data_IF_813418355245
#
_entry.id   IF_813418355245
#
_cell.length_a   1.000
_cell.length_b   1.000
_cell.length_c   1.000
_cell.angle_alpha   90.00
_cell.angle_beta   90.00
_cell.angle_gamma   90.00
#
_symmetry.space_group_name_H-M   'P 1'
#
loop_
_entity.id
_entity.type
_entity.pdbx_description
1 polymer ?
#
# COMPACT_ATOMS: atom_id res chain seq x y z
N UNK A 1 -14.70 -24.71 -5.04
CA UNK A 1 -13.62 -23.66 -4.38
C UNK A 1 -12.62 -24.61 -3.88
N UNK A 2 -11.26 -24.14 -4.29
CA UNK A 2 -10.14 -24.88 -3.59
C UNK A 2 -9.87 -24.82 -2.32
N UNK A 3 -9.84 -25.73 -1.40
CA UNK A 3 -9.13 -25.41 -0.12
C UNK A 3 -8.66 -24.45 0.70
N UNK A 4 -7.10 -24.24 -0.26
CA UNK A 4 -6.52 -22.91 0.21
C UNK A 4 -7.11 -21.89 0.32
N UNK A 5 -7.75 -21.45 -1.02
CA UNK A 5 -8.45 -20.02 -1.13
C UNK A 5 -9.28 -19.97 0.18
N UNK A 6 -10.54 -20.97 0.44
CA UNK A 6 -11.05 -20.70 1.46
C UNK A 6 -10.26 -20.49 2.36
N UNK A 7 -9.24 -21.20 2.93
CA UNK A 7 -8.08 -20.53 4.17
C UNK A 7 -7.50 -19.04 4.11
N UNK A 8 -7.52 -18.87 2.94
CA UNK A 8 -6.88 -17.24 2.83
C UNK A 8 -8.33 -16.81 2.80
N UNK A 9 -8.99 -16.85 2.22
CA UNK A 9 -10.56 -16.05 2.87
C UNK A 9 -11.10 -16.10 4.06
N UNK A 10 -10.91 -16.94 5.17
CA UNK A 10 -10.75 -16.94 6.46
C UNK A 10 -9.80 -16.19 6.92
N UNK A 11 -8.71 -16.38 6.89
CA UNK A 11 -7.55 -15.45 7.70
C UNK A 11 -7.62 -14.20 7.12
N UNK A 12 -7.99 -13.67 6.08
CA UNK A 12 -8.15 -11.97 5.37
C UNK A 12 -9.12 -11.71 6.09
N UNK A 13 -10.82 -12.28 6.57
CA UNK A 13 -11.52 -11.50 7.56
C UNK A 13 -11.11 -10.97 8.81
N UNK A 14 -9.87 -12.08 8.95
CA UNK A 14 -9.25 -11.22 10.64
C UNK A 14 -7.96 -9.98 10.37
N UNK A 15 -7.80 -9.70 8.73
CA UNK A 15 -6.95 -8.77 9.12
C UNK A 15 -8.27 -7.72 9.02
N UNK A 16 -8.09 -6.85 9.75
CA UNK A 16 -9.34 -5.49 9.91
C UNK A 16 -9.02 -4.53 10.84
N UNK A 17 -9.18 -3.89 11.35
CA UNK A 17 -9.14 -2.69 12.57
C UNK A 17 -9.17 -3.68 14.01
N UNK A 18 -10.34 -4.11 14.28
CA UNK A 18 -10.47 -4.63 15.11
C UNK A 18 -9.27 -5.39 15.69
N UNK A 19 -8.65 -6.15 14.69
CA UNK A 19 -7.30 -7.36 15.03
C UNK A 19 -6.28 -6.30 15.30
N UNK A 20 -6.11 -4.96 14.58
CA UNK A 20 -4.71 -3.86 14.62
C UNK A 20 -5.34 -3.58 16.31
N UNK A 21 -6.56 -2.93 16.44
CA UNK A 21 -6.62 -2.63 17.70
C UNK A 21 -6.40 -3.37 19.06
N UNK A 22 -6.42 -4.95 18.99
CA UNK A 22 -6.28 -5.84 19.67
C UNK A 22 -4.95 -5.58 20.19
N UNK A 23 -4.39 -5.79 19.01
CA UNK A 23 -2.63 -5.32 18.66
C UNK A 23 -1.92 -4.62 19.18
N UNK A 24 -2.20 -3.47 18.73
CA UNK A 24 -1.61 -2.17 19.01
C UNK A 24 -2.41 -1.06 20.02
N UNK A 25 -3.92 -1.30 20.37
CA UNK A 25 -4.25 -0.35 21.19
C UNK A 25 -3.86 -0.79 22.49
N UNK A 26 -4.37 0.57 23.32
CA UNK A 26 -4.46 0.69 24.50
C UNK A 26 -4.91 1.35 25.10
N UNK A 27 -5.68 1.64 26.69
CA UNK A 27 -6.04 2.92 27.21
C UNK A 27 -5.18 4.38 27.75
N UNK A 28 -5.16 5.08 27.79
CA UNK A 28 -4.84 6.34 28.04
C UNK A 28 -5.03 6.38 29.85
N UNK A 29 -4.75 7.16 30.40
CA UNK A 29 -5.43 7.38 31.47
C UNK A 29 -6.46 8.11 31.86
N UNK A 30 -6.99 8.36 30.81
CA UNK A 30 -8.61 8.74 30.61
C UNK A 30 -9.08 7.85 30.38
N UNK A 31 -8.91 6.76 30.17
CA UNK A 31 -9.74 5.44 29.54
C UNK A 31 -9.83 5.22 27.89
N UNK A 32 -9.15 6.71 27.00
CA UNK A 32 -9.55 6.40 25.70
C UNK A 32 -8.67 5.62 24.81
N UNK A 33 -8.86 4.47 23.96
CA UNK A 33 -8.16 4.01 23.24
C UNK A 33 -7.23 5.05 22.68
N UNK A 34 -5.78 4.99 22.26
CA UNK A 34 -4.47 5.04 21.73
C UNK A 34 -3.87 3.78 21.70
N UNK A 35 -3.19 4.46 20.41
CA UNK A 35 -1.56 3.00 20.10
C UNK A 35 -0.92 2.74 21.05
N UNK A 36 -0.41 1.91 21.23
CA UNK A 36 0.76 1.83 22.04
C UNK A 36 1.93 2.46 21.54
N UNK A 37 3.25 3.12 22.17
CA UNK A 37 3.93 3.18 21.33
C UNK A 37 4.98 1.57 21.77
N UNK A 38 5.79 1.05 20.08
CA UNK A 38 6.81 0.48 20.36
C UNK A 38 8.29 0.90 18.71
N UNK A 39 9.02 1.86 19.68
CA UNK A 39 10.39 1.85 18.91
C UNK A 39 10.87 0.81 17.99
N UNK A 40 11.45 1.37 17.02
CA UNK A 40 11.02 2.15 16.26
C UNK A 40 9.87 2.05 15.24
N UNK A 41 9.28 1.29 15.09
CA UNK A 41 8.35 0.80 14.59
C UNK A 41 6.68 1.51 14.71
N UNK A 42 6.60 2.19 15.95
CA UNK A 42 5.28 2.75 16.20
C UNK A 42 6.29 3.88 17.47
N UNK A 43 5.27 5.09 16.91
CA UNK A 43 5.93 6.41 17.90
C UNK A 43 4.72 7.25 17.63
N UNK A 44 4.27 7.96 18.85
CA UNK A 44 3.08 9.14 18.83
C UNK A 44 4.26 10.27 18.48
N UNK A 45 3.47 11.19 17.63
CA UNK A 45 4.24 12.31 16.85
C UNK A 45 4.14 13.78 17.94
N UNK A 46 5.22 14.29 17.84
CA UNK A 46 5.49 15.67 18.47
C UNK A 46 4.15 16.38 17.60
N UNK A 47 3.36 17.75 18.87
CA UNK A 47 2.26 18.29 18.77
C UNK A 47 2.48 19.10 17.25
N UNK A 48 3.32 19.89 16.66
CA UNK A 48 3.39 20.51 15.31
C UNK A 48 3.07 18.92 14.40
N UNK A 49 3.77 18.11 14.35
CA UNK A 49 3.22 17.51 13.28
C UNK A 49 1.83 16.25 13.19
N UNK A 50 1.59 16.16 14.48
CA UNK A 50 0.23 15.70 15.01
C UNK A 50 -1.22 16.64 14.43
N UNK A 51 -0.99 18.13 14.31
CA UNK A 51 -1.56 18.97 14.04
C UNK A 51 -1.65 18.93 12.35
N UNK A 52 -0.50 18.62 11.61
CA UNK A 52 -0.38 18.71 10.09
C UNK A 52 -0.94 17.74 9.57
N UNK A 53 -0.66 16.06 10.28
CA UNK A 53 -1.86 15.23 9.83
C UNK A 53 -3.20 15.28 10.24
N UNK A 54 -3.61 16.06 11.68
CA UNK A 54 -5.27 16.31 11.46
C UNK A 54 -5.73 17.16 10.44
N UNK A 55 -4.63 18.12 10.34
CA UNK A 55 -5.09 19.11 8.82
C UNK A 55 -5.02 18.20 7.29
N UNK A 56 -4.35 17.62 7.30
CA UNK A 56 -4.17 16.70 6.20
C UNK A 56 -5.73 15.47 6.49
N UNK A 57 -6.19 14.89 7.43
CA UNK A 57 -6.91 14.19 7.69
C UNK A 57 -8.38 15.34 7.35
N UNK A 58 -8.36 16.30 7.58
CA UNK A 58 -9.27 17.23 7.08
C UNK A 58 -9.41 17.29 5.77
N UNK A 59 -8.19 17.60 4.56
CA UNK A 59 -8.31 17.90 3.03
C UNK A 59 -8.85 16.74 3.09
N UNK A 60 -7.87 15.61 3.19
CA UNK A 60 -8.78 13.87 2.90
C UNK A 60 -9.90 13.93 2.79
N UNK A 61 -10.56 14.19 3.61
CA UNK A 61 -12.16 14.00 3.65
C UNK A 61 -13.21 15.02 2.71
N UNK A 62 -12.55 16.13 2.21
CA UNK A 62 -12.83 16.76 0.88
C UNK A 62 -12.57 15.92 0.09
N UNK A 63 -11.69 15.61 -0.20
CA UNK A 63 -11.43 14.67 -1.65
C UNK A 63 -11.77 13.45 -1.54
N UNK A 64 -12.46 12.95 -0.40
CA UNK A 64 -12.66 11.54 -0.05
C UNK A 64 -14.06 10.95 -1.03
N UNK A 65 -14.48 10.18 -1.46
CA UNK A 65 -15.91 10.14 -1.96
C UNK A 65 -16.96 10.59 -1.23
N UNK A 66 -18.35 10.79 -1.55
CA UNK A 66 -19.16 11.66 -1.12
C UNK A 66 -19.84 10.11 0.44
N UNK A 67 -20.30 8.91 -0.18
CA UNK A 67 -20.67 7.91 0.79
C UNK A 67 -19.78 7.89 2.02
N UNK A 68 -18.10 7.98 1.88
CA UNK A 68 -17.17 7.55 2.70
C UNK A 68 -17.52 8.84 3.23
N UNK A 69 -17.16 10.08 3.14
CA UNK A 69 -17.54 11.30 4.12
C UNK A 69 -18.60 11.67 4.94
N UNK A 70 -19.33 10.76 4.42
CA UNK A 70 -20.48 10.55 5.38
C UNK A 70 -20.54 9.95 6.50
N UNK A 71 -20.35 8.65 6.01
CA UNK A 71 -19.12 6.94 6.85
C UNK A 71 -18.28 7.95 8.04
N UNK A 72 -17.42 8.62 7.54
CA UNK A 72 -16.52 9.58 8.29
C UNK A 72 -16.99 10.48 9.05
N UNK A 73 -18.26 11.38 8.79
CA UNK A 73 -18.89 11.69 9.66
C UNK A 73 -18.82 11.83 11.33
N UNK A 74 -19.43 10.21 11.34
CA UNK A 74 -19.83 9.57 12.49
C UNK A 74 -18.72 9.12 13.42
N UNK A 75 -17.35 9.56 12.74
CA UNK A 75 -16.16 9.28 13.62
C UNK A 75 -15.08 10.36 13.87
N UNK A 76 -14.58 10.56 15.35
CA UNK A 76 -13.46 11.40 15.25
C UNK A 76 -12.09 10.77 15.85
N UNK A 77 -10.89 11.21 15.73
CA UNK A 77 -9.83 10.89 16.28
C UNK A 77 -9.34 10.67 16.98
N UNK A 78 -9.23 9.63 17.46
CA UNK A 78 -8.64 9.22 19.12
C UNK A 78 -7.20 9.41 18.98
N UNK A 79 -6.38 8.69 18.24
CA UNK A 79 -5.54 8.82 17.92
C UNK A 79 -4.13 9.17 16.89
N UNK A 80 -2.97 9.52 16.46
CA UNK A 80 -2.35 9.27 15.53
C UNK A 80 -0.98 8.72 15.67
N UNK A 81 0.01 8.22 15.19
CA UNK A 81 1.31 7.57 15.26
C UNK A 81 1.93 7.79 14.18
N UNK A 82 2.98 7.91 13.82
CA UNK A 82 3.92 7.64 12.97
C UNK A 82 4.79 5.77 12.98
N UNK A 83 4.18 5.31 11.80
CA UNK A 83 4.36 3.65 11.45
C UNK A 83 5.51 3.40 10.62
N UNK A 84 6.35 2.83 10.90
CA UNK A 84 7.46 1.83 9.86
C UNK A 84 6.79 0.74 9.53
N UNK A 85 7.02 0.38 8.32
CA UNK A 85 6.22 -0.22 7.31
C UNK A 85 7.26 -1.43 6.35
N UNK A 86 7.51 -2.54 6.55
CA UNK A 86 8.42 -3.13 5.87
C UNK A 86 9.65 -2.28 5.27
N UNK A 87 10.41 -3.15 3.99
CA UNK A 87 12.04 -2.44 3.97
C UNK A 87 11.00 -1.88 2.38
N UNK A 88 10.21 -2.60 2.06
CA UNK A 88 9.49 -1.61 0.60
C UNK A 88 9.34 -0.53 0.82
N UNK A 89 9.17 -0.03 2.12
CA UNK A 89 8.73 1.15 2.30
C UNK A 89 9.79 2.31 3.19
N UNK A 90 11.15 1.60 3.10
CA UNK A 90 12.28 2.27 4.14
C UNK A 90 12.28 3.73 3.29
N UNK A 91 12.67 4.80 4.17
CA UNK A 91 12.95 6.39 3.69
C UNK A 91 11.74 7.34 3.16
N UNK A 92 10.77 6.57 3.78
CA UNK A 92 9.32 7.17 3.15
C UNK A 92 8.76 7.42 4.82
N UNK A 93 7.75 8.61 4.77
CA UNK A 93 6.71 8.72 5.60
C UNK A 93 5.71 8.04 6.05
N UNK A 94 5.39 7.42 6.65
CA UNK A 94 3.84 6.97 7.19
C UNK A 94 3.17 6.80 8.46
N UNK A 95 1.86 7.52 8.62
CA UNK A 95 1.46 7.00 9.97
C UNK A 95 -0.29 6.53 9.97
N UNK A 96 -0.33 6.40 10.78
CA UNK A 96 -1.86 5.60 11.06
C UNK A 96 -2.71 6.42 12.40
N UNK A 97 -3.98 6.52 11.40
CA UNK A 97 -4.44 7.29 12.50
C UNK A 97 -6.17 6.46 12.81
N UNK A 98 -6.15 6.21 14.41
CA UNK A 98 -7.42 5.36 14.72
C UNK A 98 -8.73 6.90 14.68
N UNK A 99 -9.69 6.06 14.21
CA UNK A 99 -10.67 6.86 14.39
C UNK A 99 -11.64 5.98 15.39
N UNK A 100 -12.41 6.52 16.18
CA UNK A 100 -13.45 6.28 17.05
C UNK A 100 -14.93 6.69 16.62
N UNK A 101 -15.82 6.04 16.27
CA UNK A 101 -17.26 5.88 16.27
C UNK A 101 -17.80 6.39 17.29
N UNK A 102 -18.86 7.32 17.38
CA UNK A 102 -19.83 7.26 17.84
C UNK A 102 -20.70 6.19 18.60
N UNK A 103 -20.72 5.33 18.37
CA UNK A 103 -21.20 3.92 18.58
C UNK A 103 -19.86 2.54 19.21
N UNK A 104 -18.57 3.00 19.20
CA UNK A 104 -17.35 2.76 19.72
C UNK A 104 -16.80 1.57 18.85
N UNK A 105 -17.29 1.97 17.88
CA UNK A 105 -16.83 1.02 16.64
C UNK A 105 -15.14 1.99 16.19
N UNK A 106 -14.60 0.87 15.95
CA UNK A 106 -13.34 1.81 15.42
C UNK A 106 -12.48 1.71 13.66
N UNK A 107 -12.01 2.52 13.21
CA UNK A 107 -11.36 2.25 11.92
C UNK A 107 -9.77 3.16 12.09
N UNK A 108 -9.20 2.49 11.33
CA UNK A 108 -7.63 3.03 11.34
C UNK A 108 -7.65 2.97 9.84
N UNK A 109 -6.62 4.08 9.81
CA UNK A 109 -6.71 4.55 8.43
C UNK A 109 -4.91 4.70 8.08
N UNK A 110 -4.58 4.58 7.16
CA UNK A 110 -2.90 4.77 6.71
C UNK A 110 -2.78 5.87 5.90
N UNK A 111 -2.11 6.50 6.36
CA UNK A 111 -1.27 7.79 5.31
C UNK A 111 -0.14 7.49 5.26
N UNK A 112 0.18 7.44 3.71
CA UNK A 112 1.51 7.25 3.16
C UNK A 112 1.69 8.43 2.11
N UNK A 113 3.31 8.67 2.81
CA UNK A 113 3.72 10.08 1.67
C UNK A 113 3.93 8.91 0.42
N UNK A 114 3.64 9.62 -0.52
CA UNK A 114 3.97 9.53 -2.34
C UNK A 114 5.52 10.23 -2.55
N UNK A 115 5.90 9.23 -3.16
CA UNK A 115 7.33 9.43 -3.86
C UNK A 115 7.00 9.96 -5.61
N UNK A 116 7.72 11.07 -5.93
CA UNK A 116 7.59 11.41 -7.19
C UNK A 116 8.14 10.81 -8.12
N UNK A 117 7.08 10.71 -9.35
CA UNK A 117 7.87 9.80 -10.71
C UNK A 117 9.24 9.85 -10.86
N UNK A 118 9.93 8.63 -10.61
CA UNK A 118 11.41 7.96 -11.37
C UNK A 118 11.89 8.71 -12.40
N UNK A 119 10.92 8.48 -13.58
CA UNK A 119 11.27 9.51 -14.51
C UNK A 119 11.65 10.54 -14.57
N UNK A 120 10.73 11.25 -14.21
CA UNK A 120 10.63 12.77 -13.64
C UNK A 120 12.07 12.87 -12.66
N UNK A 121 12.59 12.57 -12.57
CA UNK A 121 14.28 12.45 -11.34
C UNK A 121 15.20 12.59 -12.09
N UNK A 122 15.26 11.56 -13.23
CA UNK A 122 16.17 11.75 -14.30
C UNK A 122 16.63 13.44 -15.60
N UNK A 123 14.96 13.59 -15.41
CA UNK A 123 15.02 14.46 -17.01
C UNK A 123 14.71 16.02 -16.42
N UNK A 124 13.99 16.25 -15.26
CA UNK A 124 13.51 17.17 -14.53
C UNK A 124 14.32 18.17 -13.82
N UNK A 125 14.60 18.99 -13.58
CA UNK A 125 15.08 20.18 -12.65
C UNK A 125 14.68 20.13 -11.07
N UNK A 126 14.85 20.13 -9.91
CA UNK A 126 14.85 19.78 -8.22
C UNK A 126 13.63 20.57 -7.86
N UNK A 127 13.27 22.02 -8.83
CA UNK A 127 12.02 22.57 -8.30
C UNK A 127 10.90 22.33 -9.08
N UNK A 128 11.36 21.77 -10.38
CA UNK A 128 9.87 20.89 -11.14
C UNK A 128 9.49 19.45 -10.57
N UNK A 129 10.39 19.02 -9.90
CA UNK A 129 10.17 17.84 -9.58
C UNK A 129 9.70 17.81 -8.32
N UNK A 130 9.67 18.77 -7.12
CA UNK A 130 8.69 19.41 -5.83
C UNK A 130 7.96 19.98 -6.61
N UNK A 131 7.65 20.15 -7.33
CA UNK A 131 5.78 21.24 -8.21
C UNK A 131 5.12 19.61 -8.51
N UNK A 132 5.68 18.80 -9.19
CA UNK A 132 4.90 17.68 -9.54
C UNK A 132 5.20 16.99 -8.23
N UNK A 133 5.72 16.93 -7.49
CA UNK A 133 5.66 15.95 -6.01
C UNK A 133 4.38 16.11 -5.31
N UNK A 134 3.32 17.33 -5.33
CA UNK A 134 2.51 17.68 -5.03
C UNK A 134 1.07 17.19 -5.40
N UNK A 135 0.73 16.84 -6.83
CA UNK A 135 0.15 16.01 -7.58
C UNK A 135 0.16 14.13 -7.00
N UNK A 136 1.98 13.87 -6.66
CA UNK A 136 2.38 12.59 -6.62
C UNK A 136 0.58 11.46 -5.67
N UNK A 137 0.31 12.09 -4.56
CA UNK A 137 -1.18 11.63 -4.42
C UNK A 137 -2.08 11.62 -5.18
N UNK A 138 -2.37 12.42 -6.30
CA UNK A 138 -3.55 12.25 -7.02
C UNK A 138 -3.71 11.25 -8.09
N UNK A 139 -2.58 11.48 -8.40
CA UNK A 139 -1.57 10.63 -9.91
C UNK A 139 -1.70 8.93 -8.99
N UNK A 140 -1.14 8.61 -8.12
CA UNK A 140 -1.15 7.38 -7.49
C UNK A 140 -2.73 6.76 -7.50
N UNK A 141 -3.14 7.61 -6.53
CA UNK A 141 -4.55 7.18 -6.49
C UNK A 141 -5.52 6.60 -7.52
N UNK A 142 -5.34 7.94 -8.95
CA UNK A 142 -6.11 7.76 -9.90
C UNK A 142 -5.55 6.38 -10.53
N UNK A 143 -3.95 5.99 -10.83
CA UNK A 143 -3.09 4.64 -11.28
C UNK A 143 -3.95 3.79 -10.41
N UNK A 144 -4.29 3.88 -9.12
CA UNK A 144 -4.75 2.29 -8.36
C UNK A 144 -6.20 2.36 -8.91
N UNK A 145 -6.98 3.37 -8.63
CA UNK A 145 -8.63 3.21 -9.53
C UNK A 145 -8.67 2.60 -10.78
N UNK A 146 -7.86 3.21 -11.78
CA UNK A 146 -7.66 2.70 -13.07
C UNK A 146 -7.33 1.48 -13.23
N UNK A 147 -6.03 0.95 -12.63
CA UNK A 147 -5.37 -0.48 -13.07
C UNK A 147 -6.22 -1.89 -12.27
N UNK A 148 -6.85 -1.25 -10.71
CA UNK A 148 -7.46 -2.13 -9.58
C UNK A 148 -8.87 -2.51 -9.89
N UNK A 149 -9.65 -3.24 -10.50
CA UNK A 149 -11.09 -3.75 -10.25
C UNK A 149 -11.48 -3.69 -9.58
N UNK A 150 -10.76 -4.31 -7.77
CA UNK A 150 -11.87 -3.48 -6.76
C UNK A 150 -10.67 -2.37 -6.10
N UNK A 151 -10.92 -1.27 -5.81
CA UNK A 151 -10.25 -0.59 -4.62
C UNK A 151 -10.66 -0.22 -3.56
N UNK A 152 -9.99 0.10 -2.39
CA UNK A 152 -10.47 0.52 -1.53
C UNK A 152 -10.73 1.37 -1.13
N UNK A 153 -12.36 1.56 -0.98
CA UNK A 153 -13.37 2.92 -0.55
C UNK A 153 -12.97 3.62 0.26
N UNK A 154 -12.15 3.56 0.91
CA UNK A 154 -11.34 4.62 1.69
C UNK A 154 -9.89 5.48 1.03
N UNK A 155 -9.46 5.13 -0.28
CA UNK A 155 -8.24 5.22 -1.25
C UNK A 155 -8.79 7.03 -1.85
N UNK A 156 -7.76 7.82 -1.11
CA UNK A 156 -8.17 8.74 -1.47
C UNK A 156 -6.63 10.02 -1.27
N UNK A 157 -6.77 11.34 -2.32
CA UNK A 157 -5.24 11.72 -2.20
C UNK A 157 -5.50 13.04 -1.20
N UNK A 158 -4.12 12.80 -0.21
CA UNK A 158 -4.26 14.53 0.70
C UNK A 158 -2.71 14.96 0.46
N UNK A 159 -2.62 16.55 1.09
CA UNK A 159 -1.92 16.68 1.33
C UNK A 159 -1.39 17.82 2.70
N UNK A 160 -0.16 17.91 3.47
CA UNK A 160 0.25 18.74 4.66
C UNK A 160 1.53 18.90 4.27
N UNK A 161 1.82 19.61 5.28
CA UNK A 161 3.88 19.66 5.37
C UNK A 161 4.31 20.29 4.05
N UNK A 162 3.95 20.45 3.27
CA UNK A 162 4.58 20.69 2.01
C UNK A 162 4.55 19.25 1.12
N UNK A 163 4.32 18.08 1.42
CA UNK A 163 4.20 16.92 1.13
C UNK A 163 2.77 16.43 0.49
N UNK A 164 2.72 15.45 0.15
CA UNK A 164 1.45 14.74 -0.78
C UNK A 164 1.51 13.10 -0.38
N UNK A 165 0.33 12.75 -0.32
CA UNK A 165 -0.12 11.39 0.32
C UNK A 165 -1.29 11.01 0.26
N UNK A 166 -1.46 9.90 0.14
CA UNK A 166 -2.33 8.62 -0.09
C UNK A 166 -3.08 7.89 1.11
N UNK A 167 -4.42 8.24 1.43
CA UNK A 167 -5.10 7.70 2.49
C UNK A 167 -5.07 6.39 2.18
N UNK A 168 -5.35 5.13 2.82
CA UNK A 168 -5.94 3.96 2.42
C UNK A 168 -6.64 3.42 3.90
N UNK A 169 -7.84 2.52 4.14
CA UNK A 169 -7.96 1.60 5.41
C UNK A 169 -6.50 0.84 5.59
N UNK A 170 -6.18 0.77 6.72
CA UNK A 170 -4.52 0.25 7.29
C UNK A 170 -5.49 -1.24 7.22
N UNK A 171 -4.70 -2.51 6.59
CA UNK A 171 -4.52 -3.80 7.36
C UNK A 171 -6.45 -4.46 6.21
N UNK A 172 -6.82 -3.52 5.47
CA UNK A 172 -8.36 -4.15 4.79
C UNK A 172 -8.20 -5.31 4.22
N UNK A 173 -8.59 -6.21 5.21
CA UNK A 173 -8.64 -7.77 4.26
C UNK A 173 -7.32 -8.77 3.20
N UNK A 174 -6.11 -7.98 4.41
CA UNK A 174 -5.44 -8.75 3.32
C UNK A 174 -4.71 -10.12 3.70
N UNK A 175 -4.77 -10.95 2.88
CA UNK A 175 -4.76 -12.10 2.73
C UNK A 175 -3.04 -12.12 2.26
N UNK A 176 -2.24 -13.01 2.45
CA UNK A 176 -1.33 -13.37 1.80
C UNK A 176 -1.03 -15.11 1.54
N UNK A 177 -0.95 -15.62 0.45
CA UNK A 177 -0.82 -16.57 0.12
C UNK A 177 0.82 -17.19 -0.29
N UNK A 178 0.79 -18.37 1.07
CA UNK A 178 2.00 -19.33 0.87
C UNK A 178 2.66 -19.96 -0.25
N UNK A 179 3.16 -19.10 -1.29
CA UNK A 179 3.20 -20.06 -2.52
C UNK A 179 3.81 -21.33 -2.15
N UNK A 180 4.98 -21.62 -1.00
CA UNK A 180 5.64 -22.79 -0.82
C UNK A 180 4.54 -23.74 0.19
N UNK A 181 3.35 -23.52 0.33
CA UNK A 181 1.97 -24.60 0.54
C UNK A 181 1.31 -24.85 -0.44
N UNK A 182 1.64 -24.41 -1.57
CA UNK A 182 0.59 -25.07 -2.39
C UNK A 182 1.33 -26.32 -3.37
N UNK A 183 0.15 -27.02 -3.71
CA UNK A 183 -0.21 -27.84 -4.99
C UNK A 183 0.25 -27.46 -6.32
N UNK A 184 1.20 -28.75 -6.75
CA UNK A 184 1.55 -27.95 -8.45
C UNK A 184 0.27 -26.82 -9.26
N UNK A 185 -0.76 -28.14 -9.01
CA UNK A 185 -2.06 -27.35 -9.78
C UNK A 185 -2.88 -26.07 -9.12
N UNK A 186 -2.87 -26.43 -7.88
CA UNK A 186 -2.86 -24.56 -7.03
C UNK A 186 -2.12 -23.35 -7.27
N UNK A 187 -0.85 -23.82 -7.46
CA UNK A 187 0.38 -23.01 -8.07
C UNK A 187 0.32 -22.58 -9.17
N UNK A 188 -0.45 -23.68 -10.41
CA UNK A 188 -0.62 -23.07 -11.33
C UNK A 188 -1.91 -22.43 -11.80
N UNK A 189 -2.76 -22.55 -10.62
CA UNK A 189 -4.44 -21.75 -11.26
C UNK A 189 -3.44 -20.24 -10.62
N UNK A 190 -2.78 -20.14 -9.55
CA UNK A 190 -2.73 -19.06 -8.85
C UNK A 190 -1.65 -18.56 -9.82
N UNK A 191 -0.75 -18.56 -10.66
CA UNK A 191 -0.53 -17.73 -11.88
C UNK A 191 -1.33 -17.67 -12.72
N UNK A 192 -1.76 -18.43 -13.07
CA UNK A 192 -3.18 -17.96 -14.57
C UNK A 192 -3.76 -16.75 -13.52
N UNK A 193 -4.39 -16.82 -12.50
CA UNK A 193 -5.20 -15.49 -11.75
C UNK A 193 -4.22 -14.59 -11.86
N UNK A 194 -3.01 -14.51 -11.47
CA UNK A 194 -1.91 -13.14 -11.64
C UNK A 194 -1.46 -12.78 -12.69
N UNK A 195 -1.80 -13.65 -13.69
CA UNK A 195 -1.26 -13.06 -15.65
C UNK A 195 -2.82 -12.97 -15.84
N UNK A 196 -3.35 -13.16 -15.57
CA UNK A 196 -4.94 -12.18 -15.89
C UNK A 196 -5.16 -11.10 -15.03
N UNK A 197 -5.08 -10.64 -13.85
CA UNK A 197 -5.09 -9.74 -13.19
C UNK A 197 -3.61 -8.78 -13.48
N UNK A 198 -2.54 -8.96 -13.90
CA UNK A 198 -1.73 -8.30 -14.76
C UNK A 198 -2.14 -7.72 -16.07
N UNK A 199 -2.79 -8.61 -16.89
CA UNK A 199 -3.49 -8.05 -18.03
C UNK A 199 -4.57 -7.49 -18.09
N UNK A 200 -5.37 -7.48 -17.40
CA UNK A 200 -6.55 -6.69 -16.62
C UNK A 200 -5.79 -5.31 -16.89
N UNK A 201 -5.04 -5.02 -15.96
CA UNK A 201 -3.82 -3.91 -15.38
C UNK A 201 -3.72 -3.13 -17.04
N UNK A 202 -2.18 -4.04 -17.53
CA UNK A 202 -1.87 -3.48 -18.82
C UNK A 202 -3.23 -3.18 -19.99
N UNK A 203 -4.62 -3.52 -19.44
CA UNK A 203 -5.23 -3.06 -20.65
C UNK A 203 -5.97 -1.66 -20.23
N UNK A 204 -5.86 -1.38 -19.33
CA UNK A 204 -6.33 -0.21 -18.41
C UNK A 204 -4.93 0.91 -18.47
N UNK A 205 -3.80 0.29 -19.25
CA UNK A 205 -2.94 1.52 -19.14
C UNK A 205 -2.87 2.10 -20.87
N UNK A 206 -2.80 3.76 -20.99
CA UNK A 206 -3.27 4.12 -22.37
C UNK A 206 -2.13 3.92 -23.57
N UNK A 207 -0.80 3.08 -23.37
CA UNK A 207 -0.36 2.39 -23.94
C UNK A 207 -0.73 1.48 -24.66
N UNK A 208 -1.74 0.92 -24.27
CA UNK A 208 -2.04 -0.66 -24.54
C UNK A 208 -2.01 -1.26 -26.04
N UNK A 209 -2.65 -0.47 -26.57
CA UNK A 209 -3.15 -0.63 -27.88
C UNK A 209 -1.52 -0.66 -28.71
N UNK A 210 -0.74 0.42 -28.38
CA UNK A 210 0.64 0.21 -28.58
C UNK A 210 1.47 -0.81 -28.75
N UNK A 211 1.47 -1.09 -27.09
CA UNK A 211 1.73 -3.13 -26.70
C UNK A 211 1.42 -4.26 -27.20
N UNK A 212 0.09 -4.12 -28.02
CA UNK A 212 -0.60 -5.22 -28.27
C UNK A 212 -0.22 -4.89 -30.03
N UNK A 213 0.00 -4.30 -30.52
CA UNK A 213 0.33 -3.99 -32.15
C UNK A 213 1.99 -4.65 -31.96
N UNK A 214 2.49 -4.10 -31.14
CA UNK A 214 4.31 -4.52 -30.96
C UNK A 214 4.37 -6.13 -30.98
N UNK A 215 3.91 -6.35 -29.77
CA UNK A 215 4.20 -7.63 -29.55
C UNK A 215 2.96 -8.82 -30.37
N UNK A 216 2.49 -7.92 -31.81
CA UNK A 216 1.43 -9.12 -32.45
C UNK A 216 2.41 -9.74 -33.23
N UNK A 217 2.08 -10.98 -33.28
CA UNK A 217 2.63 -12.48 -33.65
C UNK A 217 4.11 -13.01 -33.01
N UNK A 218 4.67 -12.18 -32.19
CA UNK A 218 5.91 -12.50 -31.55
C UNK A 218 5.74 -13.51 -30.82
N UNK A 219 5.39 -14.67 -30.83
CA UNK A 219 5.36 -15.86 -30.17
C UNK A 219 6.75 -16.30 -29.38
N UNK A 220 8.24 -15.85 -29.78
CA UNK A 220 9.22 -15.68 -29.07
C UNK A 220 9.38 -15.36 -27.82
N UNK A 221 8.52 -14.17 -27.25
CA UNK A 221 8.04 -13.12 -26.19
C UNK A 221 7.90 -14.04 -25.13
N UNK A 222 6.96 -15.58 -25.63
CA UNK A 222 6.58 -15.78 -24.15
C UNK A 222 7.37 -16.95 -23.36
N UNK A 223 8.34 -17.26 -24.20
CA UNK A 223 9.82 -18.54 -23.96
C UNK A 223 10.78 -17.46 -23.59
N UNK A 224 11.17 -16.32 -24.29
CA UNK A 224 11.79 -15.49 -23.96
C UNK A 224 11.91 -14.67 -22.24
N UNK A 225 10.45 -14.11 -21.91
CA UNK A 225 9.78 -14.54 -20.83
C UNK A 225 10.38 -15.25 -19.83
N UNK A 226 10.08 -16.27 -19.91
CA UNK A 226 10.02 -17.90 -19.00
C UNK A 226 11.74 -17.92 -19.00
N UNK A 227 12.27 -17.92 -19.95
CA UNK A 227 13.98 -18.08 -20.02
C UNK A 227 14.54 -17.06 -19.00
N UNK A 228 14.14 -15.82 -19.48
CA UNK A 228 14.34 -14.69 -18.47
C UNK A 228 14.19 -14.68 -16.89
N UNK A 229 12.94 -15.02 -16.91
CA UNK A 229 12.50 -15.87 -15.32
C UNK A 229 13.65 -16.50 -14.65
N UNK A 230 13.72 -17.53 -15.20
CA UNK A 230 14.95 -18.95 -14.75
C UNK A 230 16.00 -18.12 -14.77
N UNK A 231 16.70 -17.53 -15.61
CA UNK A 231 18.10 -17.02 -15.68
C UNK A 231 18.14 -16.09 -14.19
N UNK A 232 16.92 -15.63 -13.82
CA UNK A 232 16.91 -14.58 -12.68
C UNK A 232 17.09 -15.09 -11.33
N UNK A 233 17.80 -16.08 -11.22
CA UNK A 233 17.23 -17.11 -10.35
C UNK A 233 19.02 -16.59 -9.82
N UNK A 234 20.00 -17.04 -10.70
CA UNK A 234 21.09 -16.84 -10.38
C UNK A 234 21.88 -15.22 -10.03
N UNK A 235 20.80 -14.52 -10.59
CA UNK A 235 21.10 -12.74 -10.09
C UNK A 235 20.94 -13.07 -9.06
N UNK A 236 19.43 -13.45 -8.58
CA UNK A 236 19.03 -13.00 -6.90
C UNK A 236 20.15 -14.52 -6.37
N UNK A 237 20.29 -15.29 -6.75
CA UNK A 237 21.43 -15.79 -5.92
C UNK A 237 23.00 -15.61 -5.61
N UNK A 238 23.38 -14.44 -6.50
CA UNK A 238 24.49 -13.98 -6.62
C UNK A 238 24.44 -12.77 -5.75
N UNK A 239 23.22 -11.66 -5.79
CA UNK A 239 22.95 -10.79 -4.60
C UNK A 239 22.84 -11.30 -3.59
N UNK A 240 22.21 -12.40 -2.97
CA UNK A 240 22.51 -13.26 -1.66
C UNK A 240 23.47 -13.33 -1.00
N UNK A 241 24.09 -14.18 -1.99
CA UNK A 241 25.33 -14.31 -1.19
C UNK A 241 26.42 -13.05 -1.23
N UNK A 242 26.74 -11.82 -1.80
CA UNK A 242 26.85 -10.71 -1.72
C UNK A 242 26.39 -10.09 -0.54
N UNK A 243 25.16 -10.19 -0.05
CA UNK A 243 24.53 -9.21 0.85
C UNK A 243 24.83 -10.33 1.99
N UNK A 244 25.07 -11.68 2.30
CA UNK A 244 25.77 -12.73 3.33
C UNK A 244 27.04 -11.94 3.81
N UNK A 245 28.08 -11.89 2.43
CA UNK A 245 29.55 -11.16 2.88
C UNK A 245 29.25 -10.23 3.40
N UNK A 246 28.23 -9.13 2.78
CA UNK A 246 28.71 -8.07 2.75
C UNK A 246 28.53 -7.77 4.78
N UNK A 247 27.22 -8.39 5.32
CA UNK A 247 26.81 -8.48 6.80
C UNK A 247 28.00 -9.19 7.42
N UNK A 248 29.01 -10.05 7.31
CA UNK A 248 29.82 -10.71 8.19
C UNK A 248 31.19 -9.63 7.73
N UNK A 249 31.35 -8.66 7.05
CA UNK A 249 32.28 -7.97 6.95
C UNK A 249 32.27 -6.46 7.86
N UNK A 250 30.81 -6.49 7.98
CA UNK A 250 30.24 -4.82 8.77
C UNK A 250 29.72 -3.79 7.74
#
# INVERSE_FOLDING_TARGET
MNYHLQKIMKKSQHSNSEEIIQKMGTADERGNLVFKDNPPHAKHLGPILYQQVVAGYKFYRQNAREDVRVLLANFHISDIIRYSVGVGSFGTRCYLILLTGIDGSHLVLQVKETLPLRYNLLNLQVQQAIQNGIQAGRRIVTAQRVLQSSSDPFLASTRFGGRSYYVRQFRDMKGSIKVNKLDFDSFQLYCQVCALLLAMAHTESPTSPMIRGYLKHQKVLDKGLADWSLRYVDQVTADYTAFKKAVEKG
#
